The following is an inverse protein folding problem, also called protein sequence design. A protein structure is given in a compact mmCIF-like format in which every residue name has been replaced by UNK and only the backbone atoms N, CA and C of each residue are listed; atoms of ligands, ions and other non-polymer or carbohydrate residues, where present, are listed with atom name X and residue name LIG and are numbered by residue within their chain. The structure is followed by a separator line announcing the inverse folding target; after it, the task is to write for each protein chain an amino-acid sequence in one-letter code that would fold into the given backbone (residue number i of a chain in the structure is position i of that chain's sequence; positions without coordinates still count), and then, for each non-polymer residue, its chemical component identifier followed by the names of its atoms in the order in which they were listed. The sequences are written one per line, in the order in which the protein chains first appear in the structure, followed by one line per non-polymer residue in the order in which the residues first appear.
data_IF_790643448467
#
_entry.id   IF_790643448467
#
_cell.length_a   1.000
_cell.length_b   1.000
_cell.length_c   1.000
_cell.angle_alpha   90.00
_cell.angle_beta   90.00
_cell.angle_gamma   90.00
#
_symmetry.space_group_name_H-M   'P 1'
#
loop_
_entity.id
_entity.type
_entity.pdbx_description
1 polymer ?
#
# COMPACT_ATOMS: atom_id res chain seq x y z
N UNK A 1 -17.33 -21.11 12.74
CA UNK A 1 -16.21 -22.18 13.08
C UNK A 1 -15.78 -21.85 11.34
N UNK A 2 -16.40 -21.54 10.07
CA UNK A 2 -15.55 -21.41 8.88
C UNK A 2 -14.98 -20.87 8.52
N UNK A 3 -14.52 -19.51 9.02
CA UNK A 3 -13.87 -18.55 8.92
C UNK A 3 -12.77 -19.01 8.97
N UNK A 4 -12.13 -19.80 10.32
CA UNK A 4 -11.10 -20.11 10.53
C UNK A 4 -10.45 -21.16 9.74
N UNK A 5 -11.14 -21.78 8.96
CA UNK A 5 -10.35 -23.18 8.09
C UNK A 5 -10.16 -22.72 6.60
N UNK A 6 -10.30 -21.36 6.23
CA UNK A 6 -9.88 -20.62 5.44
C UNK A 6 -8.16 -20.02 5.46
N UNK A 7 -7.89 -19.80 6.55
CA UNK A 7 -6.87 -19.13 7.02
C UNK A 7 -5.87 -20.42 7.39
N UNK A 8 -6.08 -21.71 7.77
CA UNK A 8 -5.48 -22.49 7.69
C UNK A 8 -4.46 -23.41 6.53
N UNK A 9 -5.10 -23.05 5.67
CA UNK A 9 -4.73 -23.32 4.16
C UNK A 9 -3.70 -22.41 3.26
N UNK A 10 -3.35 -21.73 4.25
CA UNK A 10 -2.52 -20.77 3.42
C UNK A 10 -1.03 -21.02 4.05
N UNK A 11 -0.77 -21.95 4.27
CA UNK A 11 0.56 -21.86 5.56
C UNK A 11 1.67 -22.88 4.71
N UNK A 12 1.14 -23.84 3.86
CA UNK A 12 1.30 -24.90 3.20
C UNK A 12 2.42 -24.84 1.85
N UNK A 13 2.88 -23.96 1.67
CA UNK A 13 3.79 -23.82 0.19
C UNK A 13 4.97 -23.00 0.35
N UNK A 14 6.31 -23.98 1.01
CA UNK A 14 7.22 -23.35 0.45
C UNK A 14 8.01 -23.76 -0.28
N UNK A 15 8.58 -23.23 -1.80
CA UNK A 15 9.21 -23.43 -2.70
C UNK A 15 9.92 -22.26 -3.18
N UNK A 16 11.11 -22.06 -3.72
CA UNK A 16 12.14 -22.90 -3.71
C UNK A 16 13.06 -21.97 -4.05
N UNK A 17 14.29 -21.84 -3.92
CA UNK A 17 15.51 -20.61 -3.82
C UNK A 17 16.11 -20.97 -5.74
N UNK A 18 16.67 -19.84 -6.30
CA UNK A 18 17.53 -19.55 -7.13
C UNK A 18 17.55 -18.55 -8.15
N UNK A 19 18.74 -17.71 -8.14
CA UNK A 19 19.38 -16.97 -9.38
C UNK A 19 19.09 -15.56 -9.16
N UNK A 20 20.51 -15.12 -9.06
CA UNK A 20 20.63 -13.84 -9.21
C UNK A 20 20.90 -12.93 -10.64
N UNK A 21 20.52 -12.03 -10.64
CA UNK A 21 20.48 -10.63 -11.70
C UNK A 21 20.54 -9.30 -11.36
N UNK A 22 21.76 -8.58 -10.72
CA UNK A 22 21.60 -7.15 -10.79
C UNK A 22 22.56 -6.54 -12.00
N UNK A 23 21.24 -5.59 -12.33
CA UNK A 23 22.16 -5.01 -13.49
C UNK A 23 23.02 -3.96 -12.51
N UNK A 24 24.02 -3.89 -12.71
CA UNK A 24 24.57 -2.19 -11.90
C UNK A 24 24.09 -1.12 -12.69
N UNK A 25 23.40 -0.01 -12.17
CA UNK A 25 23.37 1.06 -12.61
C UNK A 25 24.46 2.01 -12.39
N UNK A 26 24.96 2.55 -12.54
CA UNK A 26 26.41 4.12 -12.35
C UNK A 26 25.63 4.71 -12.21
N UNK A 27 26.22 5.91 -11.21
CA UNK A 27 26.39 7.28 -10.51
C UNK A 27 25.17 7.85 -10.19
N UNK A 28 24.93 8.23 -8.87
CA UNK A 28 23.90 9.43 -8.44
C UNK A 28 24.42 11.01 -9.04
N UNK A 29 23.69 11.42 -9.55
CA UNK A 29 23.97 12.71 -10.11
C UNK A 29 24.14 13.63 -8.79
N UNK A 30 25.18 14.01 -8.64
CA UNK A 30 25.44 15.28 -7.38
C UNK A 30 25.10 16.80 -7.84
N UNK A 31 24.04 16.83 -7.54
CA UNK A 31 24.23 18.97 -8.40
C UNK A 31 23.94 19.69 -6.64
N UNK A 32 24.52 20.31 -6.09
CA UNK A 32 24.01 21.64 -5.90
C UNK A 32 25.08 22.12 -4.78
N UNK A 33 25.75 21.73 -3.82
CA UNK A 33 25.62 22.29 -2.63
C UNK A 33 27.21 22.40 -2.31
N UNK A 34 28.86 21.31 -3.12
CA UNK A 34 29.75 21.45 -2.45
C UNK A 34 30.92 22.89 -2.46
N UNK A 35 30.14 24.12 -3.60
CA UNK A 35 31.02 25.18 -3.68
C UNK A 35 31.16 25.96 -2.63
N UNK A 36 29.97 26.48 -1.66
CA UNK A 36 29.78 26.96 -1.05
C UNK A 36 30.67 27.00 0.58
N UNK A 37 30.86 25.57 0.76
CA UNK A 37 31.93 25.60 1.97
C UNK A 37 33.22 25.68 1.86
N UNK A 38 33.94 25.04 0.61
CA UNK A 38 35.26 25.75 -0.05
C UNK A 38 35.64 27.19 0.37
N UNK A 39 35.05 27.81 0.05
CA UNK A 39 35.32 29.12 -0.45
C UNK A 39 34.92 29.82 1.25
N UNK A 40 34.34 29.12 2.09
CA UNK A 40 34.29 29.80 3.77
C UNK A 40 35.59 29.54 4.37
N UNK A 41 35.77 28.35 4.23
CA UNK A 41 37.22 27.76 4.68
C UNK A 41 38.85 28.40 4.24
N UNK A 42 38.87 28.92 3.12
CA UNK A 42 39.84 29.54 2.43
C UNK A 42 39.70 30.78 3.04
N UNK A 43 38.66 31.71 3.34
CA UNK A 43 38.74 33.14 3.96
C UNK A 43 39.29 33.14 5.45
N UNK A 44 38.97 31.95 5.85
CA UNK A 44 39.07 31.53 7.37
C UNK A 44 40.58 31.95 7.26
N UNK A 45 41.31 30.73 6.63
CA UNK A 45 42.84 30.70 7.05
C UNK A 45 43.46 31.83 6.23
N UNK A 46 42.91 32.60 5.90
CA UNK A 46 44.09 33.96 4.83
C UNK A 46 44.18 34.87 6.29
N UNK A 47 42.93 34.83 7.03
CA UNK A 47 42.95 36.39 8.22
C UNK A 47 43.98 35.42 9.35
N UNK A 48 44.36 34.00 9.47
CA UNK A 48 45.40 33.76 10.06
C UNK A 48 46.86 33.69 10.23
N UNK A 49 47.47 34.37 8.86
CA UNK A 49 49.29 33.82 8.75
C UNK A 49 50.06 35.46 8.90
N UNK A 50 49.24 35.87 9.13
CA UNK A 50 50.25 37.50 9.16
C UNK A 50 50.72 38.40 10.40
N UNK A 51 51.84 38.10 11.02
CA UNK A 51 52.62 38.60 11.92
C UNK A 51 54.26 38.42 12.03
N UNK A 52 54.87 38.81 11.55
CA UNK A 52 56.26 38.86 12.19
C UNK A 52 56.91 38.02 12.24
N UNK A 53 58.36 37.87 12.22
CA UNK A 53 59.26 38.65 11.61
C UNK A 53 61.17 38.58 11.82
N UNK A 54 61.70 38.38 11.11
CA UNK A 54 63.37 39.02 11.67
C UNK A 54 64.35 37.87 11.15
N UNK A 55 65.52 37.93 10.23
CA UNK A 55 67.12 38.26 10.79
C UNK A 55 67.77 37.00 10.82
N UNK A 56 68.44 37.23 9.72
CA UNK A 56 70.47 36.95 9.06
C UNK A 56 70.50 35.92 9.73
N UNK A 57 71.66 34.65 9.08
CA UNK A 57 72.45 33.98 10.01
C UNK A 57 73.30 33.38 8.47
N UNK A 58 74.40 33.39 8.15
CA UNK A 58 75.20 32.19 7.73
C UNK A 58 75.69 30.90 7.97
N UNK A 59 76.20 30.27 7.01
CA UNK A 59 76.86 29.33 7.20
C UNK A 59 77.04 28.28 6.53
N UNK A 60 78.26 27.29 5.66
CA UNK A 60 78.65 26.46 4.91
C UNK A 60 77.83 25.21 4.89
N UNK A 61 78.16 24.39 3.75
CA UNK A 61 78.68 23.16 2.98
C UNK A 61 77.42 21.63 4.02
N UNK A 62 77.17 21.35 2.82
CA UNK A 62 77.93 20.13 2.94
C UNK A 62 76.65 19.00 2.19
N UNK A 63 77.06 18.33 1.07
CA UNK A 63 76.17 16.87 -0.17
C UNK A 63 75.50 16.12 0.84
N UNK A 64 74.48 15.61 0.21
CA UNK A 64 74.30 14.68 -0.32
C UNK A 64 73.34 14.07 -0.66
N UNK A 65 72.83 13.34 -2.03
CA UNK A 65 71.56 11.91 -2.39
C UNK A 65 70.24 12.45 -2.13
N UNK A 66 69.71 12.77 -3.35
CA UNK A 66 68.42 12.13 -4.24
C UNK A 66 68.10 11.14 -3.07
N UNK A 67 66.16 11.37 -2.87
CA UNK A 67 64.98 10.35 -3.16
C UNK A 67 64.08 10.43 -2.50
N UNK A 68 62.68 10.58 -3.14
CA UNK A 68 61.49 10.87 -3.01
C UNK A 68 60.70 10.38 -1.10
N UNK A 69 60.03 10.89 -0.84
CA UNK A 69 58.35 10.70 -0.80
C UNK A 69 57.95 10.04 0.36
N UNK A 70 57.05 10.77 1.29
CA UNK A 70 55.78 10.44 1.75
C UNK A 70 55.59 8.47 2.30
N UNK A 71 55.43 8.97 4.25
CA UNK A 71 54.71 9.46 4.78
C UNK A 71 52.85 8.33 4.73
N UNK A 72 53.16 7.67 6.01
CA UNK A 72 52.10 6.73 6.20
C UNK A 72 51.52 6.59 7.47
N UNK A 73 51.12 7.43 8.00
CA UNK A 73 50.24 7.31 9.04
C UNK A 73 48.93 7.00 9.20
N UNK A 74 48.45 6.01 10.48
CA UNK A 74 47.66 5.91 10.86
C UNK A 74 45.99 5.32 10.51
N UNK A 75 45.63 4.03 11.21
CA UNK A 75 45.01 3.30 11.54
C UNK A 75 43.73 3.96 12.41
N UNK A 76 43.03 4.81 11.44
CA UNK A 76 41.73 5.04 11.83
C UNK A 76 40.12 4.27 10.85
N UNK A 77 40.71 3.64 9.82
CA UNK A 77 39.20 3.20 9.02
C UNK A 77 38.56 2.19 9.48
N UNK A 78 38.53 1.21 10.77
CA UNK A 78 37.82 0.59 10.87
C UNK A 78 36.59 0.69 12.07
N UNK A 79 36.12 1.50 12.15
CA UNK A 79 35.14 1.79 13.43
C UNK A 79 34.02 2.31 12.78
N UNK A 80 34.20 2.73 11.03
CA UNK A 80 32.90 3.66 10.28
C UNK A 80 32.29 3.23 9.31
N UNK A 81 32.60 1.32 9.38
CA UNK A 81 31.94 0.22 8.74
C UNK A 81 31.14 -0.47 9.66
N UNK A 82 30.52 0.33 10.38
CA UNK A 82 28.43 0.39 10.79
C UNK A 82 27.75 0.29 9.47
N UNK A 83 27.48 -1.10 9.36
CA UNK A 83 26.30 -1.46 8.42
C UNK A 83 25.28 0.04 8.11
N UNK A 84 25.23 0.97 7.23
CA UNK A 84 23.87 1.33 7.23
C UNK A 84 23.39 0.76 6.56
N UNK A 85 23.07 -0.69 6.94
CA UNK A 85 21.67 -0.86 6.31
C UNK A 85 20.57 -0.17 6.32
N UNK A 86 20.33 0.18 5.02
CA UNK A 86 19.17 1.35 5.14
C UNK A 86 18.17 0.02 5.09
N UNK A 87 17.76 -0.35 5.69
CA UNK A 87 16.31 -1.03 5.84
C UNK A 87 15.59 -0.55 4.88
N UNK A 88 15.13 -0.35 4.11
CA UNK A 88 14.18 -0.06 3.02
C UNK A 88 13.16 -0.36 3.66
N UNK A 89 12.08 0.17 4.60
CA UNK A 89 10.79 0.31 5.08
C UNK A 89 9.79 -0.23 3.76
N UNK A 90 9.51 -1.53 3.17
CA UNK A 90 9.00 -1.60 2.12
C UNK A 90 7.25 -1.16 2.30
N UNK A 91 7.16 0.29 2.58
CA UNK A 91 6.20 1.22 2.98
C UNK A 91 4.92 0.46 1.71
N UNK A 92 3.58 0.18 2.37
CA UNK A 92 2.54 -0.39 1.72
C UNK A 92 2.31 0.77 0.89
N UNK A 93 1.64 0.18 -0.44
CA UNK A 93 1.37 1.42 -1.57
C UNK A 93 0.12 2.10 -0.73
N UNK A 94 0.06 3.41 -1.00
CA UNK A 94 -0.69 3.98 -1.01
C UNK A 94 -1.87 4.30 -1.26
N UNK A 95 -3.01 4.61 -0.97
CA UNK A 95 -4.42 4.05 -1.23
C UNK A 95 -4.66 4.41 -2.61
N UNK A 96 -4.05 5.47 -3.31
CA UNK A 96 -4.24 5.78 -4.94
C UNK A 96 -3.14 4.67 -5.52
N UNK A 97 -2.20 4.01 -4.92
CA UNK A 97 -1.07 3.62 -5.77
C UNK A 97 -1.31 2.05 -5.54
N UNK A 98 -2.77 1.95 -4.78
CA UNK A 98 -3.12 0.18 -4.73
C UNK A 98 -4.19 0.73 -5.67
N UNK A 99 -5.02 0.23 -6.55
CA UNK A 99 -6.38 -0.24 -6.83
C UNK A 99 -6.97 -1.15 -6.47
N UNK A 100 -6.66 -2.24 -5.63
CA UNK A 100 -7.90 -2.83 -5.02
C UNK A 100 -7.90 -1.89 -3.79
N UNK A 101 -7.07 -1.24 -3.29
CA UNK A 101 -7.59 -0.35 -1.52
C UNK A 101 -8.23 0.91 -2.00
N UNK A 102 -8.61 1.45 -3.28
CA UNK A 102 -9.34 2.48 -3.66
C UNK A 102 -10.42 2.09 -4.31
N UNK A 103 -10.44 0.82 -4.62
CA UNK A 103 -11.71 0.21 -4.95
C UNK A 103 -12.48 0.23 -3.59
N UNK A 104 -11.83 -0.73 -2.51
CA UNK A 104 -12.80 -1.12 -1.60
C UNK A 104 -13.11 0.13 -0.41
N UNK A 105 -12.41 1.44 -0.88
CA UNK A 105 -12.90 2.37 -0.48
C UNK A 105 -13.97 3.52 -0.92
N UNK A 106 -13.82 2.90 -2.34
CA UNK A 106 -14.91 4.21 -3.00
C UNK A 106 -16.33 2.49 -2.77
N UNK A 107 -16.39 1.49 -3.20
CA UNK A 107 -17.05 1.17 -2.85
C UNK A 107 -18.04 0.64 -1.45
N UNK A 108 -16.94 0.59 -0.10
CA UNK A 108 -17.17 1.00 1.15
C UNK A 108 -18.29 1.99 0.96
N UNK A 109 -17.92 3.20 0.51
CA UNK A 109 -18.84 4.48 1.05
C UNK A 109 -20.00 4.54 0.07
N UNK A 110 -20.24 3.76 -1.02
CA UNK A 110 -21.49 3.45 -1.66
C UNK A 110 -22.57 2.66 -1.05
N UNK A 111 -21.79 1.11 -0.69
CA UNK A 111 -22.17 0.69 0.68
C UNK A 111 -22.92 0.96 1.52
N UNK A 112 -22.18 2.36 2.24
CA UNK A 112 -22.28 2.79 3.38
C UNK A 112 -23.68 3.92 3.46
N UNK A 113 -23.78 4.39 2.02
CA UNK A 113 -24.61 5.68 1.64
C UNK A 113 -25.78 4.74 1.42
N UNK A 114 -26.01 3.53 0.59
CA UNK A 114 -27.00 2.95 0.41
C UNK A 114 -27.70 1.99 1.68
N UNK A 115 -26.60 1.33 2.25
CA UNK A 115 -27.40 1.24 3.58
C UNK A 115 -28.00 1.81 4.72
N UNK A 116 -27.35 3.04 4.84
CA UNK A 116 -27.78 3.94 5.96
C UNK A 116 -28.76 4.83 5.37
N UNK A 117 -28.91 4.99 4.07
CA UNK A 117 -29.84 5.49 3.54
C UNK A 117 -31.06 4.78 3.58
N UNK A 118 -31.20 3.42 2.99
CA UNK A 118 -31.86 2.47 2.95
C UNK A 118 -32.83 2.34 4.30
N UNK A 119 -31.99 2.67 5.38
CA UNK A 119 -32.94 2.00 6.74
C UNK A 119 -34.00 3.38 7.24
N UNK A 120 -33.93 4.82 6.32
CA UNK A 120 -34.83 5.52 6.52
C UNK A 120 -35.80 5.33 5.46
N UNK A 121 -35.87 4.63 4.44
CA UNK A 121 -37.21 4.03 3.66
C UNK A 121 -37.56 2.60 3.97
N UNK A 122 -36.70 1.80 4.65
CA UNK A 122 -37.46 0.29 4.39
C UNK A 122 -38.29 0.46 5.04
N UNK A 123 -39.20 1.06 5.66
CA UNK A 123 -39.94 1.28 6.70
C UNK A 123 -41.57 1.43 5.72
N UNK A 124 -41.20 1.69 4.65
CA UNK A 124 -42.14 2.17 4.16
C UNK A 124 -43.23 1.39 3.38
N UNK A 125 -42.94 0.31 3.32
CA UNK A 125 -43.23 -1.17 2.77
C UNK A 125 -43.91 -2.19 3.99
N UNK A 126 -43.85 -1.87 5.30
CA UNK A 126 -44.50 -3.29 6.23
C UNK A 126 -43.39 -3.24 6.97
N UNK A 127 -42.02 -2.58 7.26
CA UNK A 127 -41.28 -2.88 8.44
C UNK A 127 -40.66 -3.80 8.56
N UNK A 128 -40.81 -5.16 8.20
CA UNK A 128 -40.58 -6.22 9.11
C UNK A 128 -38.79 -6.75 8.53
N UNK A 129 -38.22 -7.40 9.19
CA UNK A 129 -37.11 -7.08 8.63
C UNK A 129 -36.30 -8.07 7.50
N UNK A 130 -37.00 -8.97 7.49
CA UNK A 130 -37.07 -10.11 6.42
C UNK A 130 -38.38 -10.42 5.81
N UNK A 131 -38.28 -9.70 4.33
CA UNK A 131 -39.61 -9.76 3.87
C UNK A 131 -39.66 -9.53 1.97
N UNK A 132 -40.66 -9.82 1.66
CA UNK A 132 -40.48 -10.03 0.30
C UNK A 132 -40.80 -8.54 -0.68
N UNK A 133 -40.96 -7.90 -0.01
CA UNK A 133 -41.70 -6.81 -0.09
C UNK A 133 -40.99 -5.14 1.11
N UNK A 134 -40.52 -3.79 0.40
CA UNK A 134 -40.46 -3.11 1.62
C UNK A 134 -40.34 -1.97 0.94
N UNK A 135 -39.72 -0.91 1.34
CA UNK A 135 -39.81 0.25 0.83
C UNK A 135 -38.94 0.71 -0.32
N UNK A 136 -38.82 1.58 -0.95
CA UNK A 136 -37.98 1.98 -2.07
C UNK A 136 -36.93 3.36 -2.21
N UNK A 137 -35.56 2.81 -2.68
CA UNK A 137 -34.72 4.04 -2.66
C UNK A 137 -34.68 4.70 -4.01
N UNK A 138 -34.99 5.86 -4.14
CA UNK A 138 -35.42 6.52 -5.58
C UNK A 138 -36.09 5.62 -6.14
N UNK A 139 -37.31 5.32 -5.85
CA UNK A 139 -38.13 4.54 -6.47
C UNK A 139 -37.56 3.05 -7.79
N UNK A 140 -36.55 3.05 -7.30
CA UNK A 140 -35.90 2.11 -7.88
C UNK A 140 -35.13 1.10 -7.34
N UNK A 141 -34.69 1.34 -6.07
CA UNK A 141 -33.90 -0.25 -5.24
C UNK A 141 -34.59 -0.67 -3.95
N UNK A 142 -34.98 -1.95 -3.73
CA UNK A 142 -35.93 -2.48 -3.07
C UNK A 142 -35.80 -2.60 -2.11
N UNK A 143 -36.14 -2.07 -0.93
CA UNK A 143 -35.40 -1.69 0.67
C UNK A 143 -36.12 -2.97 1.51
N UNK A 144 -35.25 -3.35 2.18
CA UNK A 144 -35.92 -3.84 3.85
C UNK A 144 -34.83 -4.01 4.52
N UNK A 145 -34.91 -3.66 6.23
CA UNK A 145 -34.02 -3.82 6.76
C UNK A 145 -32.87 -4.61 7.32
N UNK A 146 -33.31 -5.97 6.55
CA UNK A 146 -32.37 -7.00 6.33
C UNK A 146 -31.44 -6.43 4.51
N UNK A 147 -31.50 -6.49 3.76
CA UNK A 147 -30.78 -5.72 2.70
C UNK A 147 -30.30 -4.24 2.54
N UNK A 148 -30.57 -3.86 3.93
CA UNK A 148 -29.64 -2.39 4.37
C UNK A 148 -28.96 -3.02 5.90
N UNK A 149 -29.04 -3.51 6.24
CA UNK A 149 -27.96 -4.00 7.33
C UNK A 149 -27.05 -5.29 6.32
N UNK A 150 -27.07 -5.74 5.36
CA UNK A 150 -25.92 -6.41 4.82
C UNK A 150 -25.12 -5.30 3.75
N UNK A 151 -25.99 -4.18 3.35
CA UNK A 151 -24.92 -3.13 2.98
C UNK A 151 -23.93 -2.55 3.91
N UNK A 152 -24.74 -2.45 5.20
CA UNK A 152 -23.61 -1.41 6.24
C UNK A 152 -22.38 -2.40 6.70
N UNK A 153 -22.65 -3.61 6.53
CA UNK A 153 -21.72 -4.77 6.68
C UNK A 153 -20.72 -5.13 5.96
N UNK A 154 -21.34 -5.31 4.32
CA UNK A 154 -20.18 -4.90 3.61
C UNK A 154 -19.13 -3.60 3.55
N UNK A 155 -19.87 -2.39 3.65
CA UNK A 155 -19.25 -1.12 3.64
C UNK A 155 -18.15 -1.61 5.09
N UNK A 156 -18.74 -1.62 6.45
CA UNK A 156 -17.61 -1.67 7.03
C UNK A 156 -16.64 -2.87 7.00
N UNK A 157 -16.69 -4.28 6.43
CA UNK A 157 -15.65 -4.98 5.70
C UNK A 157 -14.71 -4.24 4.94
N UNK A 158 -15.16 -3.64 3.88
CA UNK A 158 -14.43 -2.59 2.97
C UNK A 158 -13.55 -1.71 3.70
N UNK A 159 -13.88 -0.81 4.58
CA UNK A 159 -13.64 0.38 5.08
C UNK A 159 -11.89 -0.47 6.12
N UNK A 160 -12.29 -1.27 6.84
CA UNK A 160 -11.70 -2.37 7.93
C UNK A 160 -10.18 -2.40 6.57
N UNK A 161 -10.73 -2.65 5.52
CA UNK A 161 -9.33 -3.46 4.65
C UNK A 161 -8.77 -2.68 3.92
N UNK A 162 -9.76 -0.95 3.19
CA UNK A 162 -9.39 -0.34 2.06
C UNK A 162 -8.02 0.52 3.42
N UNK A 163 -8.45 0.63 4.65
CA UNK A 163 -7.78 1.21 5.69
C UNK A 163 -6.28 0.77 6.03
N UNK A 164 -6.62 -0.53 5.98
CA UNK A 164 -5.48 -1.79 6.66
C UNK A 164 -4.56 -1.93 5.44
N UNK A 165 -4.47 -3.20 4.87
CA UNK A 165 -3.46 -3.34 3.23
C UNK A 165 -3.88 -3.73 2.45
N UNK A 166 -3.20 -4.08 1.06
CA UNK A 166 -3.30 -3.76 -0.05
C UNK A 166 -3.69 -5.68 0.03
N UNK A 167 -3.25 -6.88 0.45
CA UNK A 167 -3.66 -7.78 0.65
C UNK A 167 -4.71 -8.42 0.75
N UNK A 168 -5.81 -7.43 2.12
CA UNK A 168 -6.60 -7.71 2.33
C UNK A 168 -7.09 -7.08 1.81
N UNK A 169 -7.02 -6.35 1.20
CA UNK A 169 -8.79 -5.17 0.52
C UNK A 169 -8.45 -6.39 -1.15
N UNK A 170 -7.69 -7.16 -1.65
CA UNK A 170 -7.86 -8.00 -3.32
C UNK A 170 -8.62 -9.02 -2.60
N UNK A 171 -8.14 -9.46 -1.49
CA UNK A 171 -9.02 -10.38 -1.05
C UNK A 171 -10.26 -10.67 -0.78
N UNK A 172 -10.93 -9.62 0.01
CA UNK A 172 -12.21 -8.73 0.27
C UNK A 172 -12.96 -8.39 -0.88
N UNK A 173 -12.24 -7.62 -1.67
CA UNK A 173 -12.73 -7.41 -3.14
C UNK A 173 -13.22 -8.58 -3.83
N UNK A 174 -12.50 -10.18 -3.56
CA UNK A 174 -12.50 -11.22 -4.68
C UNK A 174 -13.97 -11.95 -3.96
N UNK A 175 -13.74 -12.17 -2.42
CA UNK A 175 -14.95 -12.65 -1.95
C UNK A 175 -16.13 -12.35 -1.63
N UNK A 176 -16.20 -10.66 -1.85
CA UNK A 176 -17.53 -10.04 -1.37
C UNK A 176 -18.03 -9.76 -3.21
N UNK A 177 -16.94 -10.05 -4.05
CA UNK A 177 -17.41 -9.94 -5.40
C UNK A 177 -17.78 -10.78 -6.09
N UNK A 178 -17.84 -12.27 -5.19
CA UNK A 178 -18.17 -14.01 -5.43
C UNK A 178 -19.96 -13.69 -5.02
N UNK A 179 -19.73 -13.01 -3.74
CA UNK A 179 -21.27 -12.81 -3.00
C UNK A 179 -22.23 -11.92 -3.73
N UNK A 180 -21.35 -10.89 -4.03
CA UNK A 180 -22.95 -10.08 -4.49
C UNK A 180 -23.23 -10.63 -6.56
N UNK A 181 -22.06 -11.62 -6.73
CA UNK A 181 -22.86 -12.42 -8.30
C UNK A 181 -23.91 -13.59 -7.34
N UNK A 182 -23.24 -13.73 -6.72
CA UNK A 182 -24.45 -15.03 -6.10
C UNK A 182 -26.07 -14.17 -5.70
N UNK A 183 -25.64 -13.12 -5.04
CA UNK A 183 -26.45 -12.17 -4.27
C UNK A 183 -27.55 -11.60 -5.60
N UNK A 184 -26.84 -11.67 -7.04
CA UNK A 184 -27.82 -10.96 -8.63
C UNK A 184 -28.41 -12.10 -8.83
N UNK A 185 -27.58 -13.62 -9.30
CA UNK A 185 -28.26 -14.59 -9.05
C UNK A 185 -29.31 -14.97 -8.59
N UNK A 186 -29.20 -15.12 -7.16
CA UNK A 186 -30.40 -14.67 -6.34
C UNK A 186 -31.83 -14.33 -6.41
N UNK A 187 -31.50 -12.69 -6.63
CA UNK A 187 -32.85 -12.07 -7.17
C UNK A 187 -33.49 -12.33 -7.87
N UNK A 188 -32.78 -12.08 -9.28
CA UNK A 188 -33.00 -13.05 -10.68
C UNK A 188 -33.91 -14.33 -10.35
N UNK A 189 -33.65 -15.30 -10.08
CA UNK A 189 -34.13 -16.56 -10.05
C UNK A 189 -35.12 -16.52 -9.02
N UNK A 190 -35.26 -15.74 -7.45
CA UNK A 190 -36.67 -15.77 -6.85
C UNK A 190 -36.75 -14.52 -6.32
N UNK A 191 -37.03 -13.54 -7.23
CA UNK A 191 -37.30 -12.24 -7.23
C UNK A 191 -39.05 -12.10 -7.25
N UNK A 192 -40.20 -13.20 -7.71
CA UNK A 192 -41.29 -13.13 -7.94
C UNK A 192 -41.34 -14.45 -6.47
N UNK A 193 -40.70 -15.12 -5.74
CA UNK A 193 -41.20 -15.94 -5.20
C UNK A 193 -41.16 -15.81 -3.68
N UNK A 194 -41.92 -16.18 -2.56
CA UNK A 194 -41.47 -16.31 -0.91
C UNK A 194 -40.08 -16.27 -0.67
N UNK A 195 -39.22 -16.77 -1.51
CA UNK A 195 -37.84 -17.20 -0.91
C UNK A 195 -36.96 -15.60 -0.91
N UNK A 196 -37.74 -14.75 -1.66
CA UNK A 196 -36.79 -13.42 -2.34
C UNK A 196 -37.01 -13.04 -0.55
N UNK A 197 -36.32 -13.27 0.33
CA UNK A 197 -36.54 -12.32 1.96
C UNK A 197 -35.61 -11.13 1.99
N UNK A 198 -35.09 -10.33 1.32
CA UNK A 198 -34.20 -9.44 0.74
C UNK A 198 -34.95 -7.96 -0.23
N UNK A 199 -36.14 -8.38 -0.76
CA UNK A 199 -37.12 -7.53 -1.32
C UNK A 199 -36.14 -7.29 -2.45
N UNK A 200 -35.60 -8.04 -2.59
CA UNK A 200 -34.34 -8.14 -4.11
C UNK A 200 -35.30 -7.34 -5.45
N UNK A 201 -34.97 -6.60 -6.27
CA UNK A 201 -35.45 -6.45 -6.91
C UNK A 201 -34.52 -6.29 -8.54
N UNK A 202 -35.13 -6.02 -10.25
CA UNK A 202 -34.23 -5.57 -11.01
C UNK A 202 -32.88 -5.12 -10.95
N UNK A 203 -33.28 -3.47 -9.90
CA UNK A 203 -32.36 -2.49 -10.48
C UNK A 203 -31.44 -3.40 -9.37
N UNK A 204 -31.55 -3.34 -7.98
CA UNK A 204 -30.73 -4.51 -7.06
C UNK A 204 -29.48 -5.48 -7.16
N UNK A 205 -30.41 -6.46 -8.08
CA UNK A 205 -29.92 -7.19 -8.79
C UNK A 205 -28.80 -7.02 -10.01
N UNK A 206 -29.22 -6.17 -10.57
CA UNK A 206 -28.01 -5.17 -11.87
C UNK A 206 -26.98 -4.93 -10.86
N UNK A 207 -27.20 -3.77 -10.59
CA UNK A 207 -26.25 -3.30 -9.04
C UNK A 207 -25.18 -4.04 -8.91
N UNK A 208 -25.61 -5.02 -7.84
CA UNK A 208 -24.88 -6.36 -7.59
C UNK A 208 -23.98 -7.08 -8.03
N UNK A 209 -24.52 -7.06 -9.47
CA UNK A 209 -23.91 -7.68 -11.06
C UNK A 209 -22.75 -7.37 -10.78
N UNK A 210 -23.29 -5.53 -11.87
CA UNK A 210 -21.43 -4.59 -11.93
C UNK A 210 -20.99 -4.47 -11.39
N UNK A 211 -21.19 -4.25 -9.85
CA UNK A 211 -20.16 -4.18 -8.20
C UNK A 211 -19.45 -5.66 -8.50
N UNK A 212 -20.41 -6.63 -8.53
CA UNK A 212 -18.94 -7.87 -8.35
C UNK A 212 -18.38 -7.92 -9.35
N UNK A 213 -19.08 -7.99 -10.42
CA UNK A 213 -17.96 -7.72 -11.58
C UNK A 213 -16.73 -7.01 -11.63
N UNK A 214 -17.28 -5.90 -11.37
CA UNK A 214 -15.85 -4.73 -11.08
C UNK A 214 -15.03 -5.22 -10.06
N UNK A 215 -15.51 -5.59 -9.28
CA UNK A 215 -14.91 -5.96 -8.05
C UNK A 215 -13.82 -7.60 -7.97
N UNK A 216 -14.19 -8.04 -9.24
CA UNK A 216 -13.88 -9.23 -9.49
C UNK A 216 -12.62 -8.98 -10.48
N UNK A 217 -12.83 -8.15 -11.45
CA UNK A 217 -11.62 -8.42 -12.44
C UNK A 217 -10.33 -7.41 -11.58
N UNK A 218 -10.88 -6.45 -10.45
CA UNK A 218 -9.88 -5.51 -10.45
C UNK A 218 -9.07 -6.56 -9.41
N UNK A 219 -9.21 -7.38 -8.33
CA UNK A 219 -8.81 -8.53 -7.42
C UNK A 219 -8.07 -9.41 -7.84
N UNK A 220 -8.26 -9.77 -9.51
CA UNK A 220 -7.70 -10.79 -10.45
C UNK A 220 -6.41 -9.93 -11.21
N UNK A 221 -7.19 -8.48 -12.01
CA UNK A 221 -6.34 -7.89 -12.62
C UNK A 221 -5.47 -6.68 -12.50
N UNK A 222 -5.31 -6.52 -10.82
CA UNK A 222 -4.69 -5.36 -10.39
C UNK A 222 -3.51 -5.71 -9.34
N UNK A 223 -2.72 -5.15 -8.68
CA UNK A 223 -1.63 -5.14 -7.87
C UNK A 223 -0.94 -6.26 -7.91
N UNK A 224 -0.51 -7.29 -9.36
CA UNK A 224 0.43 -8.24 -9.88
C UNK A 224 1.75 -7.95 -9.29
N UNK A 225 2.47 -6.66 -9.20
CA UNK A 225 3.34 -6.31 -8.74
C UNK A 225 3.98 -6.20 -7.32
N UNK A 226 3.06 -4.92 -6.95
CA UNK A 226 2.84 -4.69 -5.55
C UNK A 226 2.70 -5.89 -4.67
N UNK A 227 1.88 -6.97 -5.26
CA UNK A 227 1.69 -7.89 -4.29
C UNK A 227 3.18 -8.80 -4.18
N UNK A 228 3.68 -8.92 -5.11
CA UNK A 228 5.04 -9.74 -5.67
C UNK A 228 5.63 -9.29 -4.79
N UNK A 229 6.19 -7.41 -4.64
CA UNK A 229 7.28 -7.22 -4.43
C UNK A 229 6.92 -7.48 -2.28
N UNK A 230 5.47 -7.12 -2.05
CA UNK A 230 5.34 -7.25 -0.77
C UNK A 230 5.37 -8.83 -0.05
N UNK A 231 5.00 -9.72 -0.78
CA UNK A 231 5.35 -11.35 -0.05
C UNK A 231 6.87 -11.53 -0.77
N UNK A 232 7.57 -10.75 -1.10
CA UNK A 232 8.93 -10.59 -1.34
C UNK A 232 9.97 -10.21 0.04
N UNK A 233 9.43 -9.40 0.70
CA UNK A 233 9.96 -8.68 1.88
C UNK A 233 9.48 -9.14 2.83
N UNK A 234 8.01 -9.90 3.15
CA UNK A 234 7.94 -10.60 4.06
C UNK A 234 8.42 -12.16 4.25
N UNK A 235 9.18 -12.58 3.11
CA UNK A 235 9.44 -13.55 2.98
C UNK A 235 11.57 -13.50 3.20
N UNK A 236 11.50 -12.26 3.82
CA UNK A 236 13.39 -11.94 4.21
C UNK A 236 13.09 -11.38 5.13
N UNK A 237 11.82 -10.87 6.33
CA UNK A 237 12.11 -10.95 7.73
C UNK A 237 11.51 -12.50 8.44
#
# INVERSE_FOLDING_TARGET
MVVGLVVGLLRGKRFGRSGSDTIPLGHPSEAGNAGLRSKATAVLQQVSGQRDTGRSGTGARAADSVRDQRDGGQSYSAIVAQEEETEVAVKEPSIIASPNRALAMTAGTLFAIWGILGFFFAQDGGGAFFSRSGGFLWNAFGLNPALCGLWTILAAAFFIVGLGNTIGSRTVNRVIGVVLLVLAVYGFVFSNTSANVLALNTTDNVFHAIVGVVLLLTALGADKENIRALRAAGARA
#
